data_IF_369124562055
#
_entry.id   IF_369124562055
#
_cell.length_a   1.000
_cell.length_b   1.000
_cell.length_c   1.000
_cell.angle_alpha   90.00
_cell.angle_beta   90.00
_cell.angle_gamma   90.00
#
_symmetry.space_group_name_H-M   'P 1'
#
loop_
_entity.id
_entity.type
_entity.pdbx_description
1 polymer ?
#
# COMPACT_ATOMS: atom_id res chain seq x y z
N UNK A 1 -15.79 5.79 -6.08
CA UNK A 1 -14.10 5.73 -6.51
C UNK A 1 -13.47 7.33 -5.66
N UNK A 2 -12.95 6.97 -4.25
CA UNK A 2 -12.32 7.96 -3.81
C UNK A 2 -10.94 8.02 -4.18
N UNK A 3 -10.39 9.11 -4.05
CA UNK A 3 -8.80 8.63 -3.99
C UNK A 3 -8.16 9.92 -3.40
N UNK A 4 -7.21 9.64 -1.93
CA UNK A 4 -7.55 9.61 -0.85
C UNK A 4 -5.41 9.37 -0.09
N UNK A 5 -5.40 10.23 0.63
CA UNK A 5 -3.99 10.33 1.39
C UNK A 5 -4.42 8.56 1.97
N UNK A 6 -3.05 8.25 1.87
CA UNK A 6 -3.13 6.74 2.77
C UNK A 6 -2.98 6.90 4.52
N UNK A 7 -3.74 5.98 5.25
CA UNK A 7 -4.10 5.55 6.61
C UNK A 7 -3.72 4.47 6.66
N UNK A 8 -3.14 4.35 8.19
CA UNK A 8 -2.46 3.03 8.53
C UNK A 8 -3.74 1.75 8.33
N UNK A 9 -5.14 1.96 8.35
CA UNK A 9 -6.17 0.88 7.94
C UNK A 9 -5.61 0.75 6.95
N UNK A 10 -5.47 0.98 5.53
CA UNK A 10 -4.78 1.02 4.26
C UNK A 10 -4.14 -0.13 3.84
N UNK A 11 -3.27 -0.49 4.92
CA UNK A 11 -2.34 -1.72 4.59
C UNK A 11 -2.40 -2.95 4.53
N UNK A 12 -3.53 -3.33 5.42
CA UNK A 12 -3.58 -4.78 4.49
C UNK A 12 -4.46 -4.77 3.39
N UNK A 13 -4.86 -3.61 2.77
CA UNK A 13 -5.51 -3.58 1.20
C UNK A 13 -4.54 -3.39 0.43
N UNK A 14 -3.69 -2.56 0.77
CA UNK A 14 -2.36 -2.18 -0.08
C UNK A 14 -1.74 -3.31 -0.25
N UNK A 15 -0.87 -4.38 0.77
CA UNK A 15 0.00 -5.51 0.50
C UNK A 15 -0.96 -6.52 -0.50
N UNK A 16 -2.19 -7.22 0.13
CA UNK A 16 -2.93 -7.59 -1.03
C UNK A 16 -3.15 -7.11 -2.34
N UNK A 17 -3.39 -5.91 -2.82
CA UNK A 17 -2.98 -4.97 -4.35
C UNK A 17 -2.27 -5.61 -4.59
N UNK A 18 -0.97 -5.22 -3.72
CA UNK A 18 0.68 -5.42 -4.34
C UNK A 18 0.65 -6.85 -4.85
N UNK A 19 0.22 -7.59 -4.14
CA UNK A 19 0.87 -8.85 -4.37
C UNK A 19 -0.01 -9.84 -5.44
N UNK A 20 -1.20 -9.25 -5.56
CA UNK A 20 -1.84 -9.62 -6.53
C UNK A 20 -1.57 -8.92 -8.02
N UNK A 21 -1.31 -7.79 -7.98
CA UNK A 21 -0.75 -7.50 -9.25
C UNK A 21 0.34 -7.51 -9.83
N UNK A 22 1.65 -7.29 -8.87
CA UNK A 22 2.75 -7.57 -9.39
C UNK A 22 3.39 -9.46 -9.97
N UNK A 23 2.13 -10.49 -8.85
CA UNK A 23 2.69 -11.75 -9.45
C UNK A 23 3.44 -12.23 -8.22
N UNK A 24 4.00 -11.68 -7.10
CA UNK A 24 4.98 -11.71 -6.47
C UNK A 24 4.94 -10.92 -4.87
N UNK A 25 5.91 -11.10 -4.11
CA UNK A 25 6.22 -10.59 -2.82
C UNK A 25 7.35 -8.72 -3.07
N UNK A 26 7.21 -9.08 -3.88
CA UNK A 26 8.48 -8.04 -3.89
C UNK A 26 8.73 -6.47 -3.64
N UNK A 27 7.29 -6.09 -4.02
CA UNK A 27 6.63 -4.99 -4.38
C UNK A 27 5.91 -4.72 -2.66
N UNK A 28 5.04 -6.04 -2.28
CA UNK A 28 4.42 -5.73 -0.82
C UNK A 28 5.29 -5.68 0.21
N UNK A 29 6.44 -6.20 0.09
CA UNK A 29 7.86 -5.94 1.08
C UNK A 29 8.28 -5.10 1.24
N UNK A 30 8.53 -4.44 0.35
CA UNK A 30 9.01 -3.34 0.00
C UNK A 30 8.49 -1.92 0.49
N UNK A 31 6.82 -2.25 0.08
CA UNK A 31 6.09 -1.41 0.72
C UNK A 31 5.83 -1.35 2.26
N UNK A 32 6.15 -2.56 2.84
CA UNK A 32 5.88 -2.84 4.40
C UNK A 32 6.66 -2.12 5.16
N UNK A 33 8.33 -2.71 4.29
CA UNK A 33 9.56 -2.15 5.05
C UNK A 33 9.50 -0.53 5.45
N UNK A 34 9.52 -0.09 3.90
CA UNK A 34 9.11 1.36 4.08
C UNK A 34 8.76 1.98 4.86
N UNK A 35 7.31 1.33 5.08
CA UNK A 35 6.50 2.22 6.16
C UNK A 35 6.64 1.84 7.59
N UNK A 36 7.30 0.91 7.87
CA UNK A 36 7.40 0.80 9.19
C UNK A 36 8.59 1.42 9.62
N UNK A 37 9.62 2.01 8.80
CA UNK A 37 10.82 2.69 8.89
C UNK A 37 10.40 3.83 8.66
N UNK A 38 9.56 4.36 8.31
CA UNK A 38 8.93 5.86 7.83
C UNK A 38 9.95 6.37 7.17
N UNK A 39 10.01 5.64 5.98
CA UNK A 39 10.43 6.52 4.51
C UNK A 39 9.73 6.31 3.69
N UNK A 40 8.10 6.35 3.81
CA UNK A 40 7.05 6.49 2.80
C UNK A 40 6.90 8.07 3.02
N UNK A 41 7.08 9.08 2.28
CA UNK A 41 6.90 10.36 2.22
C UNK A 41 5.72 10.71 1.92
N UNK A 42 5.08 10.00 0.83
CA UNK A 42 3.50 10.27 0.73
C UNK A 42 2.96 8.93 -0.32
N UNK A 43 1.90 8.32 0.68
CA UNK A 43 1.03 7.66 0.15
C UNK A 43 -0.22 7.76 -0.31
N UNK A 44 -0.61 7.20 -1.50
CA UNK A 44 -2.49 7.97 -2.12
C UNK A 44 -2.76 6.46 -2.73
N UNK A 45 -4.23 6.34 -1.87
CA UNK A 45 -5.12 5.16 -2.46
C UNK A 45 -6.04 5.50 -3.21
N UNK A 46 -6.92 4.48 -3.89
CA UNK A 46 -8.10 4.66 -4.08
C UNK A 46 -8.90 3.73 -4.03
N UNK A 47 -10.30 4.48 -3.69
CA UNK A 47 -11.18 3.20 -2.86
C UNK A 47 -12.40 3.45 -3.61
N UNK A 48 -12.72 1.99 -4.14
CA UNK A 48 -13.81 1.60 -4.59
C UNK A 48 -15.13 1.72 -3.72
N UNK A 49 -16.41 1.47 -3.91
CA UNK A 49 -17.51 1.05 -3.00
C UNK A 49 -17.28 -0.84 -3.76
#
# INVERSE_FOLDING_TARGET
MLIRVEIGIDAPGIDALLRRTFGGDAEAQLVHDLREDGLITLGVVATGR
#
